data_IF_835685170568
#
_entry.id   IF_835685170568
#
_cell.length_a   1.000
_cell.length_b   1.000
_cell.length_c   1.000
_cell.angle_alpha   90.00
_cell.angle_beta   90.00
_cell.angle_gamma   90.00
#
_symmetry.space_group_name_H-M   'P 1'
#
loop_
_entity.id
_entity.type
_entity.pdbx_description
1 polymer ?
#
# COMPACT_ATOMS: atom_id res chain seq x y z
N UNK A 1 50.52 10.62 -11.53
CA UNK A 1 50.51 9.07 -12.69
C UNK A 1 49.61 9.92 -14.01
N UNK A 2 50.25 9.51 -15.02
CA UNK A 2 49.80 10.03 -16.26
C UNK A 2 48.16 9.39 -16.84
N UNK A 3 47.03 10.67 -16.60
CA UNK A 3 45.91 10.01 -17.14
C UNK A 3 46.01 9.30 -18.81
N UNK A 4 46.16 8.12 -18.74
CA UNK A 4 46.42 7.30 -20.00
C UNK A 4 45.29 7.26 -20.39
N UNK A 5 44.86 8.11 -21.63
CA UNK A 5 43.49 8.21 -22.83
C UNK A 5 43.69 6.78 -23.19
N UNK A 6 42.31 5.94 -22.94
CA UNK A 6 42.51 4.83 -23.48
C UNK A 6 41.29 4.52 -25.68
N UNK A 7 41.97 4.08 -26.25
CA UNK A 7 41.63 4.24 -27.53
C UNK A 7 40.56 3.20 -27.97
N UNK A 8 39.36 3.61 -29.19
CA UNK A 8 39.13 2.46 -29.54
C UNK A 8 38.61 3.05 -31.25
N UNK A 9 37.87 2.48 -31.47
CA UNK A 9 37.94 2.26 -33.16
C UNK A 9 36.32 1.74 -33.84
N UNK A 10 35.54 2.09 -34.15
CA UNK A 10 34.35 1.36 -34.49
C UNK A 10 34.05 1.77 -36.23
N UNK A 11 33.59 0.81 -36.91
CA UNK A 11 33.44 0.94 -37.82
C UNK A 11 31.93 1.52 -38.57
N UNK A 12 31.63 1.56 -39.52
CA UNK A 12 30.02 1.87 -40.00
C UNK A 12 28.98 1.15 -39.62
N UNK A 13 29.34 -0.04 -39.29
CA UNK A 13 27.97 -0.94 -38.99
C UNK A 13 27.94 -0.64 -37.46
N UNK A 14 28.73 -0.14 -37.18
CA UNK A 14 28.86 -0.33 -35.50
C UNK A 14 29.71 -1.28 -34.72
N UNK A 15 30.16 -1.56 -34.95
CA UNK A 15 30.89 -2.94 -34.70
C UNK A 15 32.62 -2.36 -34.45
N UNK A 16 32.99 -2.84 -33.12
CA UNK A 16 34.15 -2.83 -32.55
C UNK A 16 35.73 -3.44 -33.20
N UNK A 17 36.27 -2.49 -34.26
CA UNK A 17 37.04 -2.93 -34.92
C UNK A 17 38.69 -3.14 -33.82
N UNK A 18 39.04 -1.93 -33.38
CA UNK A 18 40.00 -1.80 -32.34
C UNK A 18 40.08 -1.51 -31.09
N UNK A 19 40.41 -1.52 -29.73
CA UNK A 19 40.25 -1.18 -28.77
C UNK A 19 41.56 -1.56 -27.67
N UNK A 20 41.93 -0.10 -27.01
CA UNK A 20 42.74 -0.64 -26.41
C UNK A 20 42.20 -1.89 -24.89
N UNK A 21 43.40 -2.52 -24.42
CA UNK A 21 42.92 -3.46 -22.98
C UNK A 21 41.45 -3.07 -22.16
N UNK A 22 41.66 -2.09 -21.74
CA UNK A 22 40.44 -1.28 -20.46
C UNK A 22 38.87 -1.50 -21.09
N UNK A 23 39.03 -1.02 -22.30
CA UNK A 23 38.06 -1.22 -22.91
C UNK A 23 37.64 -2.60 -24.07
N UNK A 24 38.56 -3.35 -24.11
CA UNK A 24 38.36 -4.46 -24.86
C UNK A 24 37.85 -5.17 -23.66
N UNK A 25 37.97 -5.40 -22.40
CA UNK A 25 38.19 -6.30 -21.52
C UNK A 25 36.47 -5.87 -21.16
N UNK A 26 36.10 -4.91 -20.86
CA UNK A 26 34.95 -4.34 -20.66
C UNK A 26 33.67 -5.03 -21.67
N UNK A 27 34.17 -5.28 -22.89
CA UNK A 27 33.45 -5.27 -23.99
C UNK A 27 33.17 -7.02 -23.83
N UNK A 28 34.17 -7.31 -23.46
CA UNK A 28 34.51 -8.96 -23.44
C UNK A 28 33.91 -9.28 -22.01
N UNK A 29 33.56 -9.04 -21.44
CA UNK A 29 32.94 -9.09 -19.83
C UNK A 29 31.32 -9.53 -20.08
N UNK A 30 30.84 -8.19 -21.32
CA UNK A 30 29.58 -7.80 -21.46
C UNK A 30 29.36 -8.56 -22.56
N UNK A 31 29.81 -9.50 -23.18
CA UNK A 31 29.17 -10.86 -24.30
C UNK A 31 29.80 -10.93 -25.39
N UNK A 32 30.93 -9.35 -25.51
CA UNK A 32 31.09 -9.02 -26.89
C UNK A 32 32.95 -8.91 -27.02
N UNK A 33 33.49 -9.39 -28.55
CA UNK A 33 34.29 -9.02 -28.59
C UNK A 33 35.00 -7.85 -29.78
N UNK A 34 36.15 -8.07 -30.40
CA UNK A 34 36.18 -7.02 -31.59
C UNK A 34 35.48 -7.88 -32.64
N UNK A 35 35.56 -6.98 -33.85
CA UNK A 35 34.74 -6.98 -34.86
C UNK A 35 32.96 -7.64 -34.60
N UNK A 36 32.88 -7.07 -33.53
CA UNK A 36 31.36 -7.95 -33.26
C UNK A 36 30.46 -6.23 -32.85
N UNK A 37 29.16 -6.37 -32.51
CA UNK A 37 28.65 -4.76 -32.56
C UNK A 37 28.90 -3.84 -30.94
N UNK A 38 28.73 -3.20 -30.29
CA UNK A 38 29.00 -2.74 -29.09
C UNK A 38 28.03 -3.26 -28.12
N UNK A 39 28.53 -4.15 -26.93
CA UNK A 39 27.67 -4.44 -26.18
C UNK A 39 27.67 -3.53 -24.96
N UNK A 40 28.18 -2.25 -25.19
CA UNK A 40 27.81 -1.53 -23.92
C UNK A 40 26.80 -0.42 -24.79
N UNK A 41 25.59 -0.45 -24.03
CA UNK A 41 23.91 -0.03 -24.46
C UNK A 41 24.16 1.52 -24.84
N UNK A 42 24.84 2.13 -23.40
CA UNK A 42 25.66 4.06 -23.61
C UNK A 42 26.74 3.92 -25.07
N UNK A 43 27.47 3.64 -24.75
CA UNK A 43 28.54 3.38 -25.84
C UNK A 43 27.99 3.68 -27.65
N UNK A 44 27.27 2.38 -27.30
CA UNK A 44 26.57 2.37 -28.66
C UNK A 44 25.63 3.44 -29.09
N UNK A 45 24.96 3.81 -28.60
CA UNK A 45 23.99 4.82 -28.45
C UNK A 45 24.62 6.39 -28.68
N UNK A 46 25.68 6.35 -28.08
CA UNK A 46 27.00 7.81 -28.38
C UNK A 46 27.77 7.91 -29.84
N UNK A 47 27.88 6.47 -30.14
CA UNK A 47 28.34 6.51 -31.55
C UNK A 47 27.59 6.47 -32.85
N UNK A 48 26.08 5.65 -32.74
CA UNK A 48 25.04 6.52 -33.90
C UNK A 48 24.73 7.77 -33.37
N UNK A 49 24.65 8.36 -32.21
CA UNK A 49 24.55 9.47 -32.68
C UNK A 49 25.26 10.34 -33.46
N UNK A 50 26.75 10.33 -32.67
CA UNK A 50 27.87 10.73 -33.18
C UNK A 50 27.99 10.75 -34.98
N UNK A 51 27.79 9.66 -35.41
CA UNK A 51 27.93 9.37 -36.72
C UNK A 51 26.46 9.81 -37.16
N UNK A 52 25.54 9.71 -36.78
CA UNK A 52 24.41 10.29 -37.51
C UNK A 52 24.87 12.06 -37.51
N UNK A 53 25.27 12.37 -36.54
CA UNK A 53 25.24 14.06 -36.91
C UNK A 53 26.50 14.75 -37.41
N UNK A 54 27.26 13.88 -37.57
CA UNK A 54 28.81 13.84 -38.36
C UNK A 54 29.49 15.29 -37.43
N UNK A 55 29.01 14.87 -36.03
CA UNK A 55 30.20 15.81 -35.28
C UNK A 55 30.54 14.93 -33.88
N UNK A 56 31.75 15.82 -33.19
CA UNK A 56 32.37 15.65 -31.94
C UNK A 56 31.44 15.46 -31.29
N UNK A 57 31.25 14.57 -30.50
CA UNK A 57 30.16 14.41 -29.02
C UNK A 57 31.12 13.45 -27.71
N UNK A 58 30.90 14.49 -26.93
CA UNK A 58 31.71 14.31 -25.76
C UNK A 58 30.72 13.97 -24.38
N UNK A 59 30.68 12.67 -23.93
CA UNK A 59 29.67 12.35 -22.90
C UNK A 59 30.31 11.46 -21.77
N UNK A 60 29.80 11.29 -20.74
CA UNK A 60 30.21 10.50 -19.45
C UNK A 60 29.91 9.47 -19.92
N UNK A 61 30.56 8.01 -19.81
CA UNK A 61 30.35 7.01 -19.73
C UNK A 61 30.50 5.99 -18.23
N UNK A 62 29.09 5.51 -17.72
CA UNK A 62 28.82 4.67 -16.84
C UNK A 62 28.49 3.50 -17.01
N UNK A 63 29.25 2.41 -16.75
CA UNK A 63 29.38 0.84 -16.91
C UNK A 63 29.66 0.25 -15.83
N UNK A 64 28.87 -1.11 -15.44
CA UNK A 64 29.38 -2.17 -14.19
C UNK A 64 29.95 -3.62 -14.71
N UNK A 65 30.36 -4.15 -14.47
CA UNK A 65 31.14 -5.49 -13.98
C UNK A 65 30.87 -5.87 -12.97
N UNK A 66 30.59 -7.48 -12.78
CA UNK A 66 30.88 -8.39 -11.62
C UNK A 66 31.55 -7.51 -10.76
N UNK A 67 32.61 -6.38 -11.22
CA UNK A 67 33.70 -6.74 -9.82
C UNK A 67 33.92 -4.99 -9.93
N UNK A 68 33.86 -4.18 -11.12
CA UNK A 68 34.20 -2.49 -10.79
C UNK A 68 32.59 -2.02 -11.30
N UNK A 69 32.57 -1.08 -10.66
CA UNK A 69 31.75 -0.06 -11.07
C UNK A 69 32.63 0.97 -11.81
N UNK A 70 32.91 1.75 -13.43
CA UNK A 70 33.29 2.23 -14.51
C UNK A 70 32.87 3.46 -14.78
N UNK A 71 33.10 4.59 -14.23
CA UNK A 71 32.94 6.06 -14.69
C UNK A 71 33.80 6.51 -15.64
N UNK A 72 33.76 6.90 -16.82
CA UNK A 72 34.77 7.56 -17.57
C UNK A 72 34.00 8.66 -18.15
N UNK A 73 34.65 9.78 -19.22
CA UNK A 73 34.66 10.45 -19.98
C UNK A 73 34.78 9.65 -21.51
N UNK A 74 33.77 10.11 -22.19
CA UNK A 74 33.92 9.24 -23.95
C UNK A 74 33.82 10.48 -24.41
N UNK A 75 34.96 10.85 -25.63
CA UNK A 75 34.59 11.45 -26.78
C UNK A 75 34.34 10.71 -28.17
N UNK A 76 33.36 10.53 -28.63
CA UNK A 76 33.16 10.13 -29.82
C UNK A 76 33.42 11.02 -31.42
N UNK A 77 34.62 10.64 -32.24
CA UNK A 77 35.28 11.72 -33.14
C UNK A 77 34.54 10.58 -34.43
N UNK A 78 33.32 10.88 -35.01
CA UNK A 78 33.09 10.70 -36.48
C UNK A 78 33.93 10.70 -38.10
N UNK A 79 34.17 9.71 -38.30
CA UNK A 79 34.79 9.85 -39.79
C UNK A 79 34.05 9.33 -40.72
N UNK A 80 35.22 9.09 -41.80
CA UNK A 80 34.75 8.52 -43.36
C UNK A 80 34.42 6.76 -43.13
N UNK A 81 35.20 6.29 -42.25
CA UNK A 81 35.06 5.23 -42.01
C UNK A 81 34.42 4.11 -40.76
N UNK A 82 33.87 5.88 -39.65
CA UNK A 82 32.96 4.94 -38.73
C UNK A 82 33.20 6.05 -37.66
N UNK A 83 34.21 5.47 -36.94
CA UNK A 83 34.02 6.50 -35.62
C UNK A 83 35.46 6.25 -34.57
N UNK A 84 36.14 6.93 -34.11
CA UNK A 84 36.89 6.69 -33.11
C UNK A 84 36.46 7.12 -31.78
N UNK A 85 36.87 6.52 -30.91
CA UNK A 85 36.77 6.28 -29.75
C UNK A 85 37.89 7.19 -28.58
N UNK A 86 37.66 7.77 -27.94
CA UNK A 86 38.93 8.80 -27.10
C UNK A 86 38.08 8.34 -25.57
N UNK A 87 38.87 7.95 -25.04
CA UNK A 87 37.83 7.82 -23.52
C UNK A 87 39.13 8.16 -22.49
N UNK A 88 38.74 9.36 -21.28
CA UNK A 88 39.81 9.57 -20.75
C UNK A 88 38.68 9.58 -19.10
N UNK A 89 40.09 10.10 -18.16
CA UNK A 89 39.23 9.98 -16.59
C UNK A 89 38.45 8.64 -16.57
N UNK A 90 38.86 7.57 -16.80
CA UNK A 90 38.31 6.59 -16.25
C UNK A 90 38.87 6.00 -15.01
N UNK A 91 38.00 5.93 -14.22
CA UNK A 91 37.81 5.54 -13.07
C UNK A 91 37.18 4.33 -12.87
N UNK A 92 37.74 2.95 -12.87
CA UNK A 92 37.34 2.10 -12.32
C UNK A 92 37.61 1.95 -10.81
N UNK A 93 36.53 1.85 -10.35
CA UNK A 93 35.86 1.70 -8.38
C UNK A 93 35.29 0.20 -8.67
N UNK A 94 36.23 -0.69 -7.60
CA UNK A 94 36.12 -2.07 -7.05
C UNK A 94 34.27 -1.62 -6.62
N UNK A 95 33.37 -2.53 -7.45
CA UNK A 95 32.22 -2.90 -6.86
C UNK A 95 32.53 -3.33 -5.34
N UNK A 96 32.06 -2.64 -4.64
CA UNK A 96 31.45 -2.80 -2.78
C UNK A 96 30.16 -3.48 -3.37
N UNK A 97 30.73 -5.25 -4.16
CA UNK A 97 29.89 -5.96 -3.32
C UNK A 97 29.28 -5.78 -2.02
N UNK A 98 27.84 -5.47 -1.82
CA UNK A 98 27.70 -5.55 -0.55
C UNK A 98 28.25 -6.91 -0.06
N UNK A 99 29.23 -6.73 1.14
CA UNK A 99 29.57 -7.56 1.46
C UNK A 99 28.25 -7.94 2.61
N UNK A 100 27.90 -9.48 1.92
CA UNK A 100 27.22 -9.87 2.47
C UNK A 100 28.41 -10.20 3.68
N UNK A 101 27.64 -9.82 4.98
CA UNK A 101 28.54 -9.80 6.04
C UNK A 101 28.70 -11.42 6.20
N UNK A 102 30.32 -11.74 6.02
CA UNK A 102 30.99 -12.99 6.03
C UNK A 102 29.84 -13.64 7.00
N UNK A 103 29.20 -14.76 6.82
CA UNK A 103 28.32 -15.02 7.77
C UNK A 103 29.39 -15.70 8.91
N UNK A 104 29.10 -15.18 10.23
CA UNK A 104 29.61 -16.06 11.27
C UNK A 104 29.29 -17.75 10.87
N UNK A 105 31.03 -17.99 10.52
CA UNK A 105 31.23 -19.41 10.77
C UNK A 105 30.63 -20.11 11.83
N UNK A 106 29.60 -20.10 12.59
CA UNK A 106 29.33 -20.38 14.18
C UNK A 106 28.29 -20.11 14.42
N UNK A 107 26.78 -20.79 13.56
CA UNK A 107 25.70 -21.74 14.35
C UNK A 107 24.82 -22.56 13.57
N UNK A 108 24.57 -23.81 14.00
CA UNK A 108 23.86 -24.40 13.18
C UNK A 108 23.57 -24.13 11.98
N UNK A 109 23.23 -25.29 11.11
CA UNK A 109 22.18 -25.65 9.72
C UNK A 109 20.99 -25.38 10.30
N UNK A 110 20.45 -24.42 9.59
CA UNK A 110 19.19 -24.00 9.75
C UNK A 110 17.97 -25.28 10.21
N UNK A 111 17.69 -25.44 10.94
CA UNK A 111 16.47 -26.38 11.61
C UNK A 111 15.28 -25.80 10.27
N UNK A 112 15.03 -24.97 9.83
CA UNK A 112 14.12 -24.26 9.01
C UNK A 112 14.41 -23.40 7.87
N UNK A 113 13.23 -22.53 6.99
CA UNK A 113 13.46 -21.86 6.32
C UNK A 113 14.99 -20.84 6.21
N UNK A 114 15.31 -20.23 5.08
CA UNK A 114 16.04 -19.17 5.52
C UNK A 114 15.15 -18.06 4.15
N UNK A 115 15.11 -16.65 4.42
CA UNK A 115 14.27 -15.97 3.40
C UNK A 115 14.82 -14.87 3.33
N UNK A 116 14.39 -14.50 2.43
CA UNK A 116 14.95 -12.68 2.45
C UNK A 116 13.85 -11.92 0.94
N UNK A 117 13.42 -10.95 1.56
CA UNK A 117 12.38 -10.38 0.87
C UNK A 117 12.93 -8.64 0.61
N UNK A 118 12.34 -7.88 -0.46
CA UNK A 118 12.19 -6.61 -0.62
C UNK A 118 11.64 -5.89 -0.14
N UNK A 119 11.57 -4.64 0.28
CA UNK A 119 10.85 -3.56 0.68
C UNK A 119 9.39 -3.43 0.64
N UNK A 120 9.23 -3.95 0.00
CA UNK A 120 7.78 -4.43 -0.74
C UNK A 120 7.30 -6.10 -0.02
N UNK A 121 7.81 -6.36 0.68
CA UNK A 121 7.86 -7.82 1.55
C UNK A 121 7.75 -8.85 0.44
N UNK A 122 8.44 -8.87 -1.20
CA UNK A 122 8.48 -9.71 -2.30
C UNK A 122 9.60 -10.73 -2.05
N UNK A 123 9.64 -12.33 -2.43
CA UNK A 123 10.64 -12.97 -1.70
C UNK A 123 12.06 -12.67 -2.83
N UNK A 124 12.84 -12.46 -2.62
CA UNK A 124 14.03 -12.23 -3.09
C UNK A 124 14.67 -13.43 -3.34
N UNK A 125 14.90 -14.29 -1.94
CA UNK A 125 15.56 -15.72 -1.18
C UNK A 125 14.60 -16.09 -0.33
N UNK A 126 14.76 -18.04 -0.70
CA UNK A 126 14.04 -18.79 -0.31
C UNK A 126 14.80 -20.19 -0.26
N UNK A 127 15.37 -20.37 0.82
CA UNK A 127 16.12 -22.22 0.77
C UNK A 127 15.70 -22.37 2.14
N UNK A 128 15.55 -23.87 1.56
CA UNK A 128 15.32 -24.64 3.41
C UNK A 128 16.60 -25.33 3.25
N UNK A 129 16.52 -25.45 4.50
CA UNK A 129 17.86 -25.76 5.30
C UNK A 129 17.65 -27.56 5.60
N UNK A 130 18.68 -28.24 6.16
CA UNK A 130 18.67 -29.72 6.21
C UNK A 130 17.81 -30.50 6.64
N UNK A 131 16.98 -29.81 7.87
CA UNK A 131 15.72 -30.85 8.41
C UNK A 131 14.58 -29.86 7.93
N UNK A 132 14.38 -29.17 7.18
CA UNK A 132 13.24 -28.44 6.81
C UNK A 132 12.68 -28.94 5.76
N UNK A 133 11.08 -29.04 5.17
CA UNK A 133 10.49 -28.83 4.27
C UNK A 133 11.07 -28.65 3.33
N UNK A 134 10.95 -29.35 1.82
CA UNK A 134 11.31 -28.28 0.70
C UNK A 134 10.36 -27.08 0.50
N UNK A 135 11.13 -26.22 -0.11
CA UNK A 135 10.53 -24.87 -0.55
C UNK A 135 9.28 -25.17 -1.53
N UNK A 136 8.48 -24.25 -1.54
CA UNK A 136 7.43 -24.13 -2.67
C UNK A 136 8.26 -24.26 -4.27
N UNK A 137 8.04 -24.77 -5.40
CA UNK A 137 8.51 -24.50 -6.42
C UNK A 137 8.35 -23.03 -7.09
N UNK A 138 7.05 -22.47 -6.79
CA UNK A 138 6.60 -20.67 -7.44
C UNK A 138 7.19 -19.76 -6.23
N UNK A 139 7.58 -19.52 -5.48
CA UNK A 139 8.21 -18.94 -4.47
C UNK A 139 8.59 -17.49 -5.03
N UNK A 140 9.49 -17.22 -5.53
CA UNK A 140 10.00 -15.82 -6.68
C UNK A 140 9.10 -15.35 -6.97
N UNK A 141 7.85 -15.46 -7.14
CA UNK A 141 7.07 -13.87 -7.41
C UNK A 141 6.13 -13.76 -6.64
N UNK A 142 6.10 -14.46 -5.42
CA UNK A 142 5.12 -14.57 -4.12
C UNK A 142 5.64 -13.20 -3.16
N UNK A 143 4.49 -13.05 -2.32
CA UNK A 143 5.23 -11.81 -1.32
C UNK A 143 5.10 -13.19 -0.45
N UNK A 144 6.21 -12.28 0.99
CA UNK A 144 5.83 -13.11 2.07
C UNK A 144 4.62 -13.28 2.63
N UNK A 145 3.73 -12.03 2.97
CA UNK A 145 2.00 -12.82 3.19
C UNK A 145 1.48 -13.48 1.73
N UNK A 146 1.90 -14.02 0.84
CA UNK A 146 1.45 -14.94 -0.05
C UNK A 146 1.63 -16.43 0.09
N UNK A 147 3.26 -16.24 0.76
CA UNK A 147 3.98 -17.94 1.03
C UNK A 147 3.51 -18.36 2.58
N UNK A 148 3.39 -17.29 3.64
CA UNK A 148 3.00 -17.34 4.52
C UNK A 148 1.66 -16.37 5.30
N UNK A 149 0.85 -17.50 5.52
CA UNK A 149 -0.44 -17.29 6.45
C UNK A 149 0.28 -16.16 7.95
N UNK A 150 0.35 -14.47 7.91
CA UNK A 150 0.75 -14.18 8.96
C UNK A 150 -0.72 -14.46 9.95
N UNK A 151 -0.17 -14.92 11.46
CA UNK A 151 -0.98 -14.95 12.16
C UNK A 151 -0.64 -13.32 13.47
N UNK A 152 -1.62 -13.04 13.58
CA UNK A 152 -1.42 -11.85 14.90
C UNK A 152 -1.13 -12.77 16.16
N UNK A 153 -0.47 -12.21 17.23
CA UNK A 153 -0.05 -12.08 18.38
C UNK A 153 -1.33 -12.06 19.47
N UNK A 154 -1.09 -12.60 20.44
CA UNK A 154 -2.87 -12.33 21.18
C UNK A 154 -3.27 -10.73 21.69
N UNK A 155 -2.00 -9.81 21.02
CA UNK A 155 -2.99 -8.56 20.96
C UNK A 155 -3.54 -8.20 20.05
N UNK A 156 -3.34 -9.14 19.05
CA UNK A 156 -4.32 -8.68 17.54
C UNK A 156 -2.93 -7.97 16.71
N UNK A 157 -1.79 -8.25 17.30
CA UNK A 157 -0.49 -7.33 16.21
C UNK A 157 0.48 -8.33 15.80
N UNK A 158 0.71 -7.66 14.85
CA UNK A 158 1.70 -8.35 13.47
C UNK A 158 2.94 -7.51 13.88
N UNK A 159 4.05 -8.64 14.03
CA UNK A 159 5.26 -8.28 14.78
C UNK A 159 5.89 -7.76 13.42
N UNK A 160 6.01 -8.53 12.40
CA UNK A 160 6.34 -8.43 11.02
C UNK A 160 5.86 -6.73 10.45
N UNK A 161 4.74 -6.04 10.71
CA UNK A 161 4.35 -4.94 9.86
C UNK A 161 4.70 -4.00 11.36
N UNK A 162 5.03 -4.40 12.66
CA UNK A 162 5.52 -3.23 13.06
C UNK A 162 7.28 -3.13 13.04
N UNK A 163 7.96 -3.99 12.75
CA UNK A 163 9.18 -3.92 12.16
C UNK A 163 9.28 -3.45 11.18
N UNK A 164 8.20 -3.05 9.91
CA UNK A 164 8.28 -2.67 8.98
C UNK A 164 8.05 -1.31 9.15
N UNK A 165 7.14 -0.76 9.29
CA UNK A 165 6.68 0.08 9.89
C UNK A 165 8.04 1.15 10.69
N UNK A 166 8.95 0.50 11.24
CA UNK A 166 9.62 0.74 12.23
C UNK A 166 11.40 0.70 11.84
N UNK A 167 11.29 0.39 10.51
CA UNK A 167 12.99 -0.31 9.64
C UNK A 167 13.55 -1.13 11.03
N UNK A 168 12.85 -2.64 11.80
CA UNK A 168 14.00 -2.68 13.13
C UNK A 168 13.31 -4.23 12.60
N UNK A 169 14.13 -5.12 13.45
CA UNK A 169 13.92 -6.64 13.28
C UNK A 169 13.13 -7.13 14.22
N UNK A 170 12.19 -8.44 13.94
CA UNK A 170 11.83 -8.74 14.88
C UNK A 170 11.60 -10.48 15.08
N UNK A 171 11.16 -10.57 15.79
CA UNK A 171 10.92 -12.17 16.03
C UNK A 171 9.49 -12.94 16.75
N UNK A 172 9.12 -13.90 16.76
CA UNK A 172 7.81 -14.56 17.36
C UNK A 172 6.72 -13.86 16.51
N UNK A 173 7.21 -13.96 14.92
CA UNK A 173 5.82 -13.89 14.45
C UNK A 173 5.06 -15.27 13.94
N UNK A 174 4.26 -15.04 14.51
CA UNK A 174 3.02 -16.63 13.93
C UNK A 174 2.69 -16.96 12.51
N UNK A 175 3.47 -17.44 11.63
CA UNK A 175 2.54 -17.85 10.83
C UNK A 175 2.11 -19.25 10.28
N UNK A 176 1.15 -19.56 9.20
CA UNK A 176 1.22 -20.44 8.86
C UNK A 176 2.09 -20.78 7.16
N UNK A 177 2.31 -21.58 7.01
CA UNK A 177 2.52 -22.01 5.64
C UNK A 177 2.25 -23.36 4.99
N UNK A 178 1.72 -23.31 3.61
CA UNK A 178 1.50 -24.70 3.01
C UNK A 178 2.36 -25.90 2.49
N UNK A 179 2.81 -26.95 3.51
CA UNK A 179 3.41 -27.69 3.01
C UNK A 179 2.73 -28.81 2.06
N UNK A 180 3.55 -30.05 1.40
CA UNK A 180 3.43 -31.43 0.90
C UNK A 180 2.34 -31.80 1.59
N UNK A 181 2.69 -32.39 3.20
CA UNK A 181 1.49 -33.15 4.27
C UNK A 181 0.25 -31.94 4.43
N UNK A 182 0.12 -30.90 4.41
CA UNK A 182 -0.97 -29.72 4.63
C UNK A 182 -0.37 -28.48 5.26
N UNK A 183 -1.03 -27.68 5.87
CA UNK A 183 -0.77 -26.42 6.51
C UNK A 183 -0.03 -26.96 7.62
N UNK A 184 1.74 -26.32 8.30
CA UNK A 184 2.14 -25.91 9.33
C UNK A 184 2.54 -24.37 9.91
N UNK A 185 2.41 -24.80 11.44
CA UNK A 185 2.63 -23.36 11.91
C UNK A 185 4.33 -22.91 11.86
N UNK A 186 4.60 -21.98 11.17
CA UNK A 186 6.22 -21.46 11.34
C UNK A 186 5.97 -20.42 12.39
N UNK A 187 7.16 -20.04 12.86
CA UNK A 187 7.50 -18.89 13.39
C UNK A 187 8.43 -18.16 12.70
N UNK A 188 8.22 -17.15 12.33
CA UNK A 188 9.28 -15.88 11.60
C UNK A 188 10.09 -14.95 12.70
N UNK A 189 11.29 -14.47 11.95
CA UNK A 189 12.35 -13.81 12.54
C UNK A 189 12.86 -13.38 11.20
N UNK A 190 12.91 -11.87 11.30
CA UNK A 190 13.41 -11.49 10.15
C UNK A 190 14.65 -10.13 10.67
N UNK A 191 15.68 -9.87 10.20
CA UNK A 191 16.56 -8.54 10.20
C UNK A 191 15.99 -7.78 9.34
N UNK A 192 16.29 -5.97 9.01
CA UNK A 192 16.25 -4.86 8.50
C UNK A 192 17.10 -4.96 7.57
N UNK A 193 17.17 -5.09 6.37
CA UNK A 193 18.15 -5.06 5.25
C UNK A 193 18.36 -3.30 4.78
N UNK A 194 20.07 -2.79 4.75
CA UNK A 194 19.94 -1.59 4.13
C UNK A 194 20.72 -1.72 3.57
N UNK A 195 20.72 -0.60 1.85
CA UNK A 195 21.89 -0.14 1.45
C UNK A 195 22.83 0.72 2.00
N UNK A 196 24.01 0.73 0.59
CA UNK A 196 24.90 1.70 1.49
C UNK A 196 24.81 3.34 1.57
N UNK A 197 23.77 3.57 1.45
CA UNK A 197 22.71 4.59 1.40
C UNK A 197 22.12 4.59 2.95
N UNK A 198 22.04 3.65 3.47
CA UNK A 198 21.45 3.78 4.86
C UNK A 198 19.82 3.96 4.61
N UNK A 199 19.77 3.70 3.04
CA UNK A 199 17.83 3.43 2.54
C UNK A 199 17.48 2.05 2.85
N UNK A 200 15.93 1.67 3.63
CA UNK A 200 15.55 0.53 3.72
C UNK A 200 15.18 0.02 2.61
N UNK A 201 15.82 -1.43 2.64
CA UNK A 201 16.05 -2.30 0.97
C UNK A 201 15.07 -3.42 1.26
N UNK A 202 14.38 -4.02 2.45
CA UNK A 202 13.95 -5.14 3.04
C UNK A 202 14.10 -6.08 4.38
N UNK A 203 13.65 -7.27 4.47
CA UNK A 203 13.90 -8.23 5.65
C UNK A 203 14.97 -9.25 5.05
N UNK A 204 15.84 -9.98 5.87
CA UNK A 204 16.22 -11.23 5.63
C UNK A 204 15.75 -12.12 7.30
N UNK A 205 15.43 -13.05 7.00
CA UNK A 205 14.71 -13.79 8.24
C UNK A 205 14.79 -15.29 8.11
N UNK A 206 14.23 -15.98 9.25
CA UNK A 206 14.02 -17.39 9.09
C UNK A 206 12.89 -17.46 9.44
N UNK A 207 12.39 -19.16 9.00
CA UNK A 207 11.29 -19.27 9.37
C UNK A 207 11.34 -20.62 10.04
N UNK A 208 10.94 -21.11 11.11
CA UNK A 208 11.24 -22.25 12.28
C UNK A 208 9.99 -23.23 12.41
N UNK A 209 10.02 -23.92 11.94
CA UNK A 209 8.52 -25.05 12.17
C UNK A 209 8.37 -25.24 13.84
N UNK A 210 7.37 -24.79 14.64
CA UNK A 210 6.74 -24.40 15.75
C UNK A 210 6.25 -26.09 15.31
N UNK A 211 6.48 -26.75 16.26
CA UNK A 211 6.09 -28.56 16.31
C UNK A 211 4.65 -28.81 16.96
N UNK A 212 3.85 -28.04 17.27
CA UNK A 212 2.56 -27.85 17.19
C UNK A 212 1.57 -27.51 15.83
N UNK A 213 1.07 -29.00 15.74
CA UNK A 213 -0.12 -29.04 14.75
C UNK A 213 -1.54 -28.04 15.72
N UNK A 214 -1.64 -26.79 15.75
CA UNK A 214 -2.92 -26.35 15.76
C UNK A 214 -3.85 -26.84 14.84
N UNK A 215 -4.30 -27.39 15.88
CA UNK A 215 -5.77 -28.11 14.87
C UNK A 215 -6.66 -27.22 14.03
N UNK A 216 -7.16 -27.20 12.72
CA UNK A 216 -7.91 -26.26 12.48
C UNK A 216 -9.52 -25.82 13.64
N UNK A 217 -8.90 -25.16 14.35
CA UNK A 217 -10.65 -24.54 14.99
C UNK A 217 -11.38 -24.56 13.38
N UNK A 218 -11.84 -25.13 13.58
CA UNK A 218 -13.26 -24.74 12.13
C UNK A 218 -14.42 -24.16 13.06
N UNK A 219 -14.14 -23.27 12.97
CA UNK A 219 -15.30 -22.01 13.32
C UNK A 219 -16.79 -22.42 12.32
N UNK A 220 -17.76 -22.32 12.63
CA UNK A 220 -19.20 -23.51 12.00
C UNK A 220 -19.20 -22.00 10.76
N UNK A 221 -19.40 -22.31 9.42
CA UNK A 221 -20.51 -21.63 8.58
C UNK A 221 -21.69 -21.70 9.31
N UNK A 222 -21.96 -20.69 9.49
CA UNK A 222 -22.96 -19.75 9.31
C UNK A 222 -23.72 -19.66 7.96
N UNK A 223 -23.93 -20.50 7.20
CA UNK A 223 -25.02 -20.69 5.92
C UNK A 223 -26.18 -19.93 5.82
N UNK A 224 -25.69 -18.86 5.45
CA UNK A 224 -27.25 -17.59 5.55
C UNK A 224 -28.03 -18.25 3.89
N UNK A 225 -29.23 -18.76 4.53
CA UNK A 225 -29.81 -19.47 3.36
C UNK A 225 -29.83 -18.79 1.64
N UNK A 226 -29.99 -17.35 1.70
CA UNK A 226 -30.19 -16.56 0.25
C UNK A 226 -28.97 -16.31 -0.27
N UNK A 227 -27.51 -16.83 -0.17
CA UNK A 227 -27.17 -16.07 -1.29
C UNK A 227 -25.62 -17.32 -0.84
N UNK A 228 -25.88 -18.43 -1.76
CA UNK A 228 -24.35 -19.40 -2.19
C UNK A 228 -24.03 -18.88 -3.59
N UNK A 229 -22.39 -18.74 -3.47
CA UNK A 229 -22.15 -18.33 -4.78
C UNK A 229 -21.55 -16.85 -5.36
N UNK A 230 -21.13 -16.16 -4.28
CA UNK A 230 -20.17 -14.95 -4.50
C UNK A 230 -19.11 -15.17 -3.49
N UNK A 231 -17.81 -14.74 -4.18
CA UNK A 231 -16.62 -15.15 -3.17
C UNK A 231 -15.66 -14.31 -2.06
N UNK A 232 -17.14 -13.14 -1.66
CA UNK A 232 -16.65 -12.13 -1.33
C UNK A 232 -17.15 -12.43 0.18
N UNK A 233 -18.08 -13.55 0.84
CA UNK A 233 -18.27 -14.33 1.93
C UNK A 233 -16.80 -14.52 2.54
N UNK A 234 -16.06 -14.86 1.79
CA UNK A 234 -14.49 -15.53 1.75
C UNK A 234 -13.68 -14.29 2.80
N UNK A 235 -13.03 -14.54 4.02
CA UNK A 235 -12.60 -13.77 4.81
C UNK A 235 -10.87 -13.73 4.34
N UNK A 236 -10.66 -14.73 3.59
CA UNK A 236 -9.20 -14.71 2.72
C UNK A 236 -9.57 -13.89 1.08
N UNK A 237 -10.99 -13.76 1.03
CA UNK A 237 -10.36 -13.34 -0.60
C UNK A 237 -10.11 -11.46 -0.17
N UNK A 238 -11.13 -10.72 0.62
CA UNK A 238 -11.25 -9.14 0.80
C UNK A 238 -9.59 -8.93 1.55
N UNK A 239 -9.23 -9.66 2.32
CA UNK A 239 -7.84 -9.13 2.79
C UNK A 239 -6.25 -9.48 1.54
N UNK A 240 -6.75 -10.88 0.62
CA UNK A 240 -6.21 -10.83 -0.52
C UNK A 240 -6.27 -9.45 -1.63
N UNK A 241 -7.72 -9.18 -1.68
CA UNK A 241 -8.24 -8.01 -2.29
C UNK A 241 -7.28 -6.68 -2.01
N UNK A 242 -7.57 -5.88 -0.72
CA UNK A 242 -6.85 -5.43 0.06
C UNK A 242 -5.59 -5.05 0.14
N UNK A 243 -4.64 -5.76 -0.05
CA UNK A 243 -3.26 -6.00 -0.14
C UNK A 243 -2.85 -5.47 -1.41
N UNK A 244 -3.36 -6.23 -2.67
CA UNK A 244 -3.20 -6.63 -4.22
C UNK A 244 -3.99 -5.62 -4.76
N UNK A 245 -5.14 -4.96 -4.32
CA UNK A 245 -5.45 -3.49 -4.70
C UNK A 245 -4.83 -1.96 -4.84
N UNK A 246 -4.85 -1.99 -3.20
CA UNK A 246 -4.14 -1.08 -2.87
C UNK A 246 -2.84 -0.13 -3.25
N UNK A 247 -1.67 -0.92 -3.57
CA UNK A 247 -0.63 -1.04 -4.48
C UNK A 247 -0.43 0.09 -5.47
N UNK A 248 -1.16 -0.72 -6.18
CA UNK A 248 -1.53 -0.45 -7.95
C UNK A 248 -2.24 0.96 -7.97
N UNK A 249 -3.62 0.81 -7.21
CA UNK A 249 -4.55 2.18 -6.98
C UNK A 249 -3.70 3.33 -6.89
N UNK A 250 -2.98 3.36 -5.16
CA UNK A 250 -2.45 3.95 -5.30
C UNK A 250 -0.96 5.18 -6.20
N UNK A 251 -0.71 3.95 -7.00
CA UNK A 251 0.19 4.26 -8.03
C UNK A 251 -0.81 5.32 -9.20
N UNK A 252 -1.80 4.26 -9.76
CA UNK A 252 -2.57 5.18 -10.72
C UNK A 252 -2.92 6.68 -10.02
N UNK A 253 -3.41 6.79 -8.79
CA UNK A 253 -3.56 8.05 -8.25
C UNK A 253 -2.39 8.92 -8.16
N UNK A 254 -1.29 8.60 -7.65
CA UNK A 254 -0.34 9.58 -7.90
C UNK A 254 0.15 10.26 -9.20
N UNK A 255 0.55 8.97 -10.25
CA UNK A 255 0.24 9.33 -11.40
C UNK A 255 -0.74 10.38 -12.14
N UNK A 256 -2.14 9.91 -11.75
CA UNK A 256 -2.66 10.82 -12.13
C UNK A 256 -2.96 12.13 -11.52
N UNK A 257 -2.58 12.43 -10.17
CA UNK A 257 -2.50 13.89 -9.36
C UNK A 257 -1.04 14.46 -10.02
N UNK A 258 -0.22 13.72 -10.47
CA UNK A 258 0.82 14.39 -11.53
C UNK A 258 0.79 15.17 -12.51
N UNK A 259 -0.17 14.58 -13.33
CA UNK A 259 -0.37 14.86 -14.54
C UNK A 259 -1.82 15.87 -14.71
N UNK A 260 -2.58 15.88 -13.48
CA UNK A 260 -3.49 16.80 -13.11
C UNK A 260 -2.87 17.79 -12.55
N UNK A 261 -1.91 17.97 -11.77
CA UNK A 261 -1.21 18.94 -11.16
C UNK A 261 -0.15 19.62 -12.38
N UNK A 262 -0.10 18.99 -13.40
CA UNK A 262 0.78 19.97 -14.64
C UNK A 262 2.69 19.71 -13.87
N UNK A 263 2.99 19.18 -12.89
CA UNK A 263 4.37 19.21 -11.95
C UNK A 263 5.38 19.07 -13.00
N UNK A 264 5.53 18.37 -14.44
CA UNK A 264 6.26 18.19 -15.41
C UNK A 264 6.16 19.23 -16.66
N UNK A 265 5.44 20.09 -16.62
CA UNK A 265 4.85 21.12 -17.90
C UNK A 265 3.60 21.07 -17.64
N UNK A 266 2.78 22.09 -18.52
CA UNK A 266 1.58 23.04 -18.88
C UNK A 266 1.88 21.33 -20.02
N UNK A 267 -0.30 21.16 -19.79
CA UNK A 267 -0.51 19.96 -20.85
C UNK A 267 -2.11 20.62 -20.91
N UNK A 268 -2.79 20.47 -22.21
CA UNK A 268 -4.10 20.27 -22.39
C UNK A 268 -5.05 20.14 -21.09
N UNK A 269 -5.73 21.59 -21.43
CA UNK A 269 -6.58 21.45 -20.12
C UNK A 269 -7.66 20.57 -19.81
N UNK A 270 -8.09 19.67 -20.67
CA UNK A 270 -9.26 18.45 -21.22
C UNK A 270 -8.05 17.35 -20.41
N UNK A 271 -6.59 16.81 -20.98
CA UNK A 271 -5.93 15.85 -20.44
C UNK A 271 -5.86 16.31 -18.45
N UNK A 272 -5.59 17.10 -18.28
CA UNK A 272 -5.46 17.77 -17.12
C UNK A 272 -7.03 17.11 -16.39
N UNK A 273 -7.86 17.93 -17.05
CA UNK A 273 -9.26 17.18 -16.14
C UNK A 273 -9.65 16.05 -16.25
N UNK A 274 -9.37 15.29 -17.21
CA UNK A 274 -9.00 13.28 -17.48
C UNK A 274 -8.52 12.53 -16.24
N UNK A 275 -7.06 13.38 -16.31
CA UNK A 275 -6.39 12.73 -15.10
C UNK A 275 -6.66 12.97 -13.52
N UNK A 276 -7.40 14.60 -13.23
CA UNK A 276 -8.72 14.45 -11.96
C UNK A 276 -9.61 13.33 -12.35
N UNK A 277 -10.45 13.45 -12.81
CA UNK A 277 -11.64 12.23 -12.98
C UNK A 277 -10.52 10.99 -12.74
N UNK A 278 -9.66 10.46 -13.40
CA UNK A 278 -8.70 9.11 -13.07
C UNK A 278 -8.48 8.94 -11.81
N UNK A 279 -7.76 10.52 -11.23
CA UNK A 279 -7.52 10.25 -9.60
C UNK A 279 -8.62 10.53 -8.60
N UNK A 280 -9.82 10.80 -8.81
CA UNK A 280 -11.08 10.94 -8.03
C UNK A 280 -11.81 9.62 -8.07
N UNK A 281 -11.88 9.10 -9.04
CA UNK A 281 -12.01 7.55 -9.71
C UNK A 281 -11.15 6.35 -8.61
N UNK A 282 -10.00 6.56 -9.03
CA UNK A 282 -8.90 5.87 -7.83
C UNK A 282 -9.44 5.83 -6.96
N UNK A 283 -9.33 7.51 -5.97
CA UNK A 283 -9.71 7.04 -4.40
C UNK A 283 -11.13 6.90 -4.39
N UNK A 284 -11.94 6.49 -5.04
CA UNK A 284 -13.21 6.14 -4.79
C UNK A 284 -12.64 4.88 -4.40
N UNK A 285 -12.62 4.03 -5.34
CA UNK A 285 -11.96 2.65 -5.39
C UNK A 285 -11.45 1.85 -4.35
N UNK A 286 -10.42 2.73 -3.72
CA UNK A 286 -9.45 2.68 -2.76
C UNK A 286 -10.62 2.90 -1.37
N UNK A 287 -11.20 3.74 -1.28
CA UNK A 287 -12.41 3.69 -0.01
C UNK A 287 -12.99 2.54 -0.36
N UNK A 288 -13.43 1.95 -1.44
CA UNK A 288 -14.49 0.80 -1.44
C UNK A 288 -13.52 -0.41 -0.93
N UNK A 289 -12.15 -0.48 -1.18
CA UNK A 289 -10.92 -1.22 -0.70
C UNK A 289 -11.41 -1.43 0.93
N UNK A 290 -11.09 -0.59 0.86
CA UNK A 290 -10.87 -0.31 2.64
C UNK A 290 -12.53 -0.34 3.76
N UNK A 291 -13.27 0.09 2.88
CA UNK A 291 -14.66 -0.48 3.41
C UNK A 291 -14.87 -1.93 3.82
N UNK A 292 -14.52 -2.67 2.72
CA UNK A 292 -14.47 -4.30 1.99
C UNK A 292 -13.56 -4.99 3.27
N UNK A 293 -12.52 -4.12 3.79
CA UNK A 293 -11.41 -4.72 4.68
C UNK A 293 -12.15 -4.46 5.98
N UNK A 294 -12.95 -3.04 6.30
CA UNK A 294 -13.53 -3.15 7.23
C UNK A 294 -14.26 -3.91 7.34
N UNK A 295 -15.56 -3.87 6.46
CA UNK A 295 -16.56 -5.61 6.65
C UNK A 295 -16.10 -6.41 7.05
N UNK A 296 -15.04 -6.90 6.40
CA UNK A 296 -14.25 -8.11 6.85
C UNK A 296 -13.83 -8.78 8.35
N UNK A 297 -13.54 -7.92 9.00
CA UNK A 297 -12.67 -7.21 10.27
C UNK A 297 -13.76 -7.89 11.04
N UNK A 298 -15.36 -6.86 10.88
CA UNK A 298 -16.47 -6.70 11.71
C UNK A 298 -17.41 -8.03 11.75
N UNK A 299 -16.94 -8.54 10.55
CA UNK A 299 -17.49 -9.97 10.03
C UNK A 299 -17.22 -11.40 10.74
N UNK A 300 -16.57 -11.08 11.43
CA UNK A 300 -15.73 -12.28 11.86
C UNK A 300 -16.58 -12.48 13.71
N UNK A 301 -16.83 -13.86 13.57
CA UNK A 301 -17.21 -14.31 14.79
C UNK A 301 -16.83 -14.05 16.05
N UNK A 302 -17.34 -13.49 16.73
CA UNK A 302 -16.90 -13.10 17.94
C UNK A 302 -15.93 -11.33 17.92
N UNK A 303 -15.96 -10.36 16.96
CA UNK A 303 -15.63 -9.58 16.78
C UNK A 303 -16.07 -8.30 18.46
N UNK A 304 -15.45 -8.25 18.61
CA UNK A 304 -16.07 -7.40 19.63
C UNK A 304 -15.14 -6.06 19.89
N UNK A 305 -15.75 -4.82 19.90
CA UNK A 305 -15.04 -3.15 19.97
C UNK A 305 -14.58 -3.43 21.04
N UNK A 306 -13.22 -2.91 21.36
CA UNK A 306 -12.66 -2.03 22.60
C UNK A 306 -13.56 -1.04 23.66
N UNK A 307 -13.54 -1.64 24.70
CA UNK A 307 -14.43 -1.12 25.53
C UNK A 307 -13.46 0.06 26.11
N UNK A 308 -13.34 1.69 25.20
CA UNK A 308 -12.75 2.43 26.23
C UNK A 308 -13.23 3.64 26.98
N UNK A 309 -13.15 4.54 27.78
CA UNK A 309 -13.54 5.50 28.03
C UNK A 309 -13.54 6.45 27.14
N UNK A 310 -14.60 7.26 26.33
CA UNK A 310 -15.09 7.85 25.40
C UNK A 310 -15.60 9.36 25.87
N UNK A 311 -15.72 9.94 24.76
CA UNK A 311 -16.47 11.48 25.08
C UNK A 311 -17.03 11.63 23.98
N UNK A 312 -18.13 11.55 23.33
CA UNK A 312 -19.14 11.71 22.15
C UNK A 312 -18.74 13.39 21.62
N UNK A 313 -18.86 14.37 23.08
CA UNK A 313 -18.85 15.98 22.64
C UNK A 313 -17.22 15.93 21.89
N UNK A 314 -16.54 15.48 22.55
CA UNK A 314 -14.70 15.15 21.70
C UNK A 314 -14.76 14.60 20.48
N UNK A 315 -15.21 13.95 20.37
CA UNK A 315 -15.18 12.95 19.20
C UNK A 315 -15.87 13.20 17.71
N UNK A 316 -17.39 13.80 18.16
CA UNK A 316 -17.86 14.98 17.14
C UNK A 316 -16.92 16.01 16.64
N UNK A 317 -16.67 16.93 17.39
CA UNK A 317 -15.74 17.89 17.45
C UNK A 317 -14.59 17.71 16.21
N UNK A 318 -14.05 16.31 17.13
CA UNK A 318 -12.31 15.96 15.69
C UNK A 318 -13.45 15.97 14.53
N UNK A 319 -14.21 15.18 14.46
CA UNK A 319 -15.05 14.85 13.30
C UNK A 319 -14.91 15.99 12.45
N UNK A 320 -15.83 17.14 12.69
CA UNK A 320 -16.05 18.20 12.24
C UNK A 320 -14.89 18.81 11.63
N UNK A 321 -13.64 18.69 12.62
CA UNK A 321 -12.52 19.47 12.62
C UNK A 321 -11.30 18.82 11.31
N UNK A 322 -11.91 17.60 11.21
CA UNK A 322 -11.15 16.80 9.70
C UNK A 322 -12.13 16.92 8.48
N UNK A 323 -13.64 17.57 8.41
CA UNK A 323 -14.62 17.47 7.30
C UNK A 323 -14.93 18.74 7.15
N UNK A 324 -14.45 19.96 8.43
CA UNK A 324 -14.38 20.82 7.46
C UNK A 324 -14.31 21.56 6.71
N UNK A 325 -13.00 21.20 5.63
CA UNK A 325 -12.55 21.71 4.43
C UNK A 325 -13.91 21.84 3.42
N UNK A 326 -13.98 20.27 3.04
CA UNK A 326 -14.72 19.63 2.56
C UNK A 326 -16.25 20.40 2.95
N UNK A 327 -16.93 20.44 4.23
CA UNK A 327 -18.17 21.61 3.91
C UNK A 327 -18.22 22.56 3.56
N UNK A 328 -16.91 23.73 3.93
CA UNK A 328 -16.98 25.09 3.23
C UNK A 328 -16.17 24.89 2.14
N UNK A 329 -15.80 23.89 1.45
CA UNK A 329 -16.02 23.30 -0.49
C UNK A 329 -17.56 23.79 -0.86
N UNK A 330 -18.77 23.09 -0.74
CA UNK A 330 -19.58 23.32 -0.52
C UNK A 330 -20.95 24.54 0.16
N UNK A 331 -19.99 25.80 0.84
CA UNK A 331 -20.74 26.46 1.70
C UNK A 331 -21.62 26.53 2.48
N UNK A 332 -21.43 25.15 2.69
CA UNK A 332 -22.02 24.11 3.80
C UNK A 332 -21.62 24.14 5.43
N UNK A 333 -22.79 25.60 6.29
CA UNK A 333 -22.34 25.38 7.48
C UNK A 333 -22.40 24.35 8.38
N UNK A 334 -21.59 23.96 9.44
CA UNK A 334 -21.72 23.17 10.34
C UNK A 334 -21.61 23.67 11.29
N UNK A 335 -22.61 23.57 12.24
CA UNK A 335 -23.03 24.01 13.81
C UNK A 335 -22.80 22.81 14.96
N UNK A 336 -21.72 22.72 15.10
CA UNK A 336 -20.93 21.66 16.06
C UNK A 336 -21.09 21.87 17.16
N UNK A 337 -21.15 20.79 18.27
CA UNK A 337 -21.24 21.02 19.84
C UNK A 337 -20.46 22.25 20.33
N UNK A 338 -21.06 22.35 21.70
CA UNK A 338 -20.06 23.30 22.31
C UNK A 338 -19.06 22.45 22.86
N UNK A 339 -18.01 22.96 23.26
CA UNK A 339 -16.71 22.77 24.04
C UNK A 339 -17.01 22.21 25.73
N UNK A 340 -18.50 22.14 26.40
CA UNK A 340 -19.14 21.91 27.96
C UNK A 340 -20.24 20.88 27.35
N UNK A 341 -20.75 21.00 25.53
CA UNK A 341 -21.55 19.41 25.35
C UNK A 341 -20.49 18.15 25.38
N UNK A 342 -20.64 17.67 26.67
CA UNK A 342 -20.36 16.58 26.86
C UNK A 342 -21.00 15.42 26.99
N UNK A 343 -20.54 14.23 26.51
CA UNK A 343 -21.67 12.66 26.39
C UNK A 343 -20.58 11.50 26.53
N UNK A 344 -19.81 11.33 27.92
CA UNK A 344 -19.53 10.78 28.15
C UNK A 344 -19.89 9.16 28.24
N UNK A 345 -19.17 8.03 27.20
CA UNK A 345 -19.81 6.56 26.74
C UNK A 345 -18.58 5.73 26.85
N UNK A 346 -19.01 4.46 26.96
CA UNK A 346 -17.98 3.25 26.73
C UNK A 346 -18.29 3.15 24.84
N UNK A 347 -17.05 3.03 24.65
CA UNK A 347 -16.94 2.83 23.16
C UNK A 347 -15.50 2.80 22.67
N UNK A 348 -15.12 1.99 21.81
CA UNK A 348 -13.77 2.18 20.57
C UNK A 348 -13.45 3.43 20.26
N UNK A 349 -12.61 4.08 20.77
CA UNK A 349 -12.32 5.95 19.82
C UNK A 349 -12.24 5.59 18.80
N UNK A 350 -11.91 4.49 18.14
CA UNK A 350 -11.29 4.96 16.26
C UNK A 350 -12.56 4.22 15.83
N UNK A 351 -13.28 3.72 15.98
CA UNK A 351 -14.81 3.12 15.67
C UNK A 351 -15.58 4.14 15.47
N UNK A 352 -15.80 4.92 16.92
CA UNK A 352 -16.93 5.69 17.11
C UNK A 352 -16.50 6.77 16.20
N UNK A 353 -15.34 7.50 15.79
CA UNK A 353 -14.79 8.22 14.87
C UNK A 353 -15.32 8.02 13.54
N UNK A 354 -14.86 6.62 13.28
CA UNK A 354 -15.07 6.34 12.26
C UNK A 354 -16.74 6.04 11.65
N UNK A 355 -17.90 5.79 12.63
CA UNK A 355 -18.85 6.29 12.33
C UNK A 355 -19.32 7.51 11.98
N UNK A 356 -18.72 8.49 12.98
CA UNK A 356 -19.04 9.99 12.94
C UNK A 356 -18.80 10.56 11.55
N UNK A 357 -17.29 10.19 10.80
CA UNK A 357 -16.57 10.61 9.82
C UNK A 357 -17.65 10.11 8.34
N UNK A 358 -18.62 9.15 9.03
CA UNK A 358 -19.13 8.38 7.69
C UNK A 358 -20.76 9.57 7.80
N UNK A 359 -21.07 9.21 8.59
CA UNK A 359 -22.54 9.89 9.02
C UNK A 359 -22.25 11.79 8.70
N UNK A 360 -21.13 12.30 8.95
CA UNK A 360 -21.19 13.52 8.50
C UNK A 360 -20.77 13.62 7.20
N UNK A 361 -19.71 12.55 6.66
CA UNK A 361 -19.18 12.53 5.05
C UNK A 361 -20.45 12.58 4.36
N UNK A 362 -21.77 11.59 4.99
CA UNK A 362 -23.47 11.25 3.99
C UNK A 362 -24.14 12.60 4.02
N UNK A 363 -23.58 12.88 5.37
CA UNK A 363 -24.28 14.88 5.35
C UNK A 363 -24.41 16.07 4.44
N UNK A 364 -22.84 15.85 4.54
CA UNK A 364 -21.90 16.91 3.73
C UNK A 364 -21.99 16.51 1.97
N UNK A 365 -22.42 15.29 1.71
CA UNK A 365 -22.75 14.43 0.16
C UNK A 365 -24.01 14.67 -0.10
N UNK A 366 -24.97 14.89 0.29
CA UNK A 366 -26.12 14.63 0.62
C UNK A 366 -27.32 16.15 0.56
N UNK A 367 -26.49 17.21 1.45
CA UNK A 367 -27.21 18.20 1.56
C UNK A 367 -26.73 19.48 0.28
N UNK A 368 -27.80 20.10 -0.04
CA UNK A 368 -27.66 20.86 -0.92
C UNK A 368 -26.35 22.23 -0.37
N UNK A 369 -25.97 22.68 -1.43
CA UNK A 369 -24.75 23.99 -1.40
C UNK A 369 -25.58 24.86 -0.62
N UNK A 370 -24.69 25.53 0.51
CA UNK A 370 -25.38 26.65 1.44
C UNK A 370 -26.11 26.21 2.57
N UNK A 371 -26.04 25.31 2.64
CA UNK A 371 -26.95 24.22 3.37
C UNK A 371 -26.01 24.30 5.25
N UNK A 372 -27.48 23.83 6.22
CA UNK A 372 -26.82 23.70 7.53
C UNK A 372 -26.64 22.67 7.64
N UNK A 373 -25.45 22.06 8.47
CA UNK A 373 -25.88 20.74 8.97
C UNK A 373 -25.71 20.81 10.79
N UNK A 374 -26.24 20.32 11.72
CA UNK A 374 -25.95 20.41 13.17
C UNK A 374 -25.56 19.41 13.46
N UNK A 375 -25.01 19.12 14.50
CA UNK A 375 -24.77 17.84 15.80
C UNK A 375 -25.18 18.41 16.85
N UNK A 376 -26.09 17.44 17.57
CA UNK A 376 -26.09 17.41 18.83
C UNK A 376 -25.90 16.25 20.00
N UNK A 377 -25.82 16.42 20.57
CA UNK A 377 -25.20 15.64 21.73
C UNK A 377 -26.18 15.80 23.49
N UNK A 378 -26.70 14.21 23.68
CA UNK A 378 -27.56 14.01 24.36
C UNK A 378 -27.22 12.46 25.31
N UNK A 379 -28.14 12.85 26.33
CA UNK A 379 -27.56 11.89 27.55
C UNK A 379 -29.32 11.24 27.91
N UNK A 380 -29.78 10.32 27.59
CA UNK A 380 -30.92 9.89 27.48
C UNK A 380 -30.79 8.43 28.42
N UNK A 381 -30.90 8.62 30.12
CA UNK A 381 -30.57 7.70 31.17
C UNK A 381 -29.16 7.18 30.90
N UNK A 382 -29.47 5.72 30.53
CA UNK A 382 -28.28 5.05 30.39
C UNK A 382 -27.49 4.76 29.12
N UNK A 383 -27.88 5.64 28.06
CA UNK A 383 -27.45 6.08 26.98
C UNK A 383 -26.56 7.50 26.50
N UNK A 384 -25.94 7.70 25.92
CA UNK A 384 -24.95 8.72 25.40
C UNK A 384 -25.06 8.86 23.96
N UNK A 385 -25.62 9.81 23.40
CA UNK A 385 -26.54 9.80 21.64
C UNK A 385 -25.49 10.85 21.23
N UNK A 386 -25.06 10.91 19.94
CA UNK A 386 -24.76 12.01 18.81
C UNK A 386 -25.90 12.16 17.73
N UNK A 387 -26.64 13.25 17.29
CA UNK A 387 -27.21 13.32 16.04
C UNK A 387 -26.57 14.00 14.95
N UNK A 388 -26.61 13.45 13.88
CA UNK A 388 -26.02 14.35 12.73
C UNK A 388 -27.21 14.49 11.96
N UNK A 389 -27.79 15.71 12.15
CA UNK A 389 -28.80 16.33 10.93
C UNK A 389 -28.46 17.15 9.91
N UNK A 390 -28.98 16.19 8.65
CA UNK A 390 -28.73 17.36 7.75
C UNK A 390 -30.23 18.00 6.45
N UNK A 391 -29.85 18.62 5.66
CA UNK A 391 -30.82 19.76 5.18
C UNK A 391 -31.33 19.01 3.69
N UNK A 392 -30.64 17.82 3.17
CA UNK A 392 -30.63 16.68 2.17
C UNK A 392 -32.16 16.07 1.56
N UNK A 393 -32.16 15.67 0.74
CA UNK A 393 -33.94 15.37 -0.15
C UNK A 393 -34.49 14.55 1.06
N UNK A 394 -34.46 13.87 2.24
CA UNK A 394 -34.77 12.97 2.97
C UNK A 394 -35.10 11.58 2.22
N UNK A 395 -35.85 10.55 2.94
CA UNK A 395 -35.96 9.06 2.93
C UNK A 395 -37.48 9.24 3.44
N UNK A 396 -37.74 7.68 2.16
CA UNK A 396 -39.40 7.57 2.39
C UNK A 396 -38.83 6.31 3.43
N UNK A 397 -40.24 6.17 4.16
CA UNK A 397 -39.89 4.68 4.67
C UNK A 397 -39.51 3.56 4.39
N UNK A 398 -40.04 3.23 3.25
CA UNK A 398 -39.11 2.18 1.98
C UNK A 398 -37.49 2.22 2.33
N UNK A 399 -37.28 3.44 1.78
CA UNK A 399 -35.11 3.87 2.08
C UNK A 399 -35.22 3.70 3.13
N UNK A 400 -35.91 3.90 4.42
CA UNK A 400 -35.17 3.73 5.72
C UNK A 400 -35.32 2.39 6.13
N UNK A 401 -35.97 1.60 5.56
CA UNK A 401 -36.12 0.19 6.01
C UNK A 401 -34.78 -0.32 5.48
N UNK A 402 -34.39 -0.08 4.34
CA UNK A 402 -33.26 -0.77 3.57
C UNK A 402 -31.96 0.07 3.55
N UNK A 403 -31.79 0.97 3.81
CA UNK A 403 -30.62 2.40 4.05
C UNK A 403 -29.07 1.47 4.89
N UNK A 404 -29.91 0.64 6.16
CA UNK A 404 -28.83 0.22 6.36
C UNK A 404 -28.22 -1.22 5.79
N UNK A 405 -28.69 -1.58 4.81
CA UNK A 405 -28.11 -2.99 3.95
C UNK A 405 -27.23 -2.93 3.60
N UNK A 406 -26.27 -4.40 3.05
CA UNK A 406 -25.22 -3.84 2.26
C UNK A 406 -24.86 -3.51 0.88
N UNK A 407 -24.10 -2.05 0.64
CA UNK A 407 -24.45 -1.80 -1.46
C UNK A 407 -25.62 -1.35 -1.63
N UNK A 408 -26.72 -0.78 -0.39
CA UNK A 408 -27.53 -0.35 -0.84
C UNK A 408 -27.38 1.42 -0.87
N UNK A 409 -28.30 1.74 -2.09
CA UNK A 409 -27.82 3.59 -2.48
C UNK A 409 -28.77 3.89 -3.08
N UNK A 410 -29.88 3.27 -2.90
CA UNK A 410 -31.90 4.01 -3.32
C UNK A 410 -31.38 4.61 -4.36
N UNK A 411 -31.26 3.76 -5.50
CA UNK A 411 -31.06 4.28 -6.57
C UNK A 411 -30.69 5.55 -7.06
N UNK A 412 -29.73 5.55 -6.28
CA UNK A 412 -28.45 6.51 -6.60
C UNK A 412 -27.33 6.41 -7.60
N UNK A 413 -26.89 6.90 -8.83
CA UNK A 413 -26.32 6.63 -9.93
C UNK A 413 -24.78 7.33 -9.41
N UNK A 414 -24.73 8.77 -8.48
CA UNK A 414 -24.04 9.95 -8.46
C UNK A 414 -22.64 9.09 -8.15
N UNK A 415 -21.51 9.74 -8.79
CA UNK A 415 -20.41 8.92 -8.85
C UNK A 415 -19.24 9.03 -7.36
N UNK A 416 -19.91 8.89 -6.27
CA UNK A 416 -19.42 8.55 -5.04
C UNK A 416 -20.07 7.78 -3.63
N UNK A 417 -20.29 7.15 -3.14
CA UNK A 417 -20.39 6.27 -2.43
C UNK A 417 -20.54 4.75 -2.29
N UNK A 418 -19.92 3.61 -1.39
CA UNK A 418 -19.60 2.50 -1.69
C UNK A 418 -21.09 1.67 -1.19
N UNK A 419 -21.94 2.42 -0.81
CA UNK A 419 -22.80 1.61 -0.13
C UNK A 419 -22.39 0.66 1.25
N UNK A 420 -21.45 0.61 1.34
CA UNK A 420 -21.26 0.07 2.67
C UNK A 420 -20.69 0.74 4.02
N UNK A 421 -20.53 2.28 3.98
CA UNK A 421 -20.30 3.33 4.73
C UNK A 421 -21.40 2.46 6.52
N UNK A 422 -22.67 3.11 5.89
CA UNK A 422 -24.11 3.00 6.84
C UNK A 422 -23.91 1.95 7.40
N UNK A 423 -23.81 0.53 6.79
CA UNK A 423 -23.60 -0.54 6.71
C UNK A 423 -22.95 -0.95 8.29
N UNK A 424 -21.31 -0.60 8.07
CA UNK A 424 -20.51 -0.62 8.86
C UNK A 424 -20.50 0.30 10.11
N UNK A 425 -21.15 1.33 9.70
CA UNK A 425 -21.47 2.50 10.93
C UNK A 425 -22.49 2.04 11.73
N UNK A 426 -23.33 1.15 11.36
CA UNK A 426 -24.57 0.62 12.21
C UNK A 426 -23.72 -0.76 13.04
N UNK A 427 -23.27 -1.99 12.30
CA UNK A 427 -23.00 -2.69 12.72
C UNK A 427 -21.54 -2.44 13.66
N UNK A 428 -20.44 -1.62 13.94
CA UNK A 428 -19.61 -1.06 14.98
C UNK A 428 -20.56 -0.79 15.79
N UNK A 429 -21.41 0.15 15.91
CA UNK A 429 -22.52 0.76 16.81
C UNK A 429 -22.66 -0.50 17.87
N UNK A 430 -23.38 -1.29 17.08
CA UNK A 430 -23.81 -2.73 17.94
C UNK A 430 -22.71 -3.39 17.99
N UNK A 431 -21.51 -3.46 18.18
CA UNK A 431 -20.44 -4.17 18.16
C UNK A 431 -19.85 -3.98 19.55
N UNK A 432 -20.20 -2.27 19.75
CA UNK A 432 -19.92 -1.65 21.32
C UNK A 432 -21.20 -1.49 21.77
N UNK A 433 -22.69 -2.10 22.18
CA UNK A 433 -23.74 -2.35 22.98
C UNK A 433 -24.64 -1.40 22.23
N UNK A 434 -24.43 -0.41 21.17
CA UNK A 434 -25.39 0.76 20.96
C UNK A 434 -25.80 0.00 19.76
N UNK A 435 -26.58 1.33 19.06
CA UNK A 435 -27.06 1.34 17.80
C UNK A 435 -27.40 2.38 17.25
N UNK A 436 -27.19 2.56 15.50
CA UNK A 436 -27.26 3.87 14.88
C UNK A 436 -28.37 3.56 14.39
N UNK A 437 -29.53 4.22 14.18
CA UNK A 437 -30.94 4.89 14.18
C UNK A 437 -31.28 5.95 13.13
N UNK A 438 -32.08 6.04 12.09
CA UNK A 438 -32.50 7.33 11.29
C UNK A 438 -34.22 7.84 11.67
N UNK A 439 -34.21 8.99 11.70
CA UNK A 439 -35.31 9.67 10.83
C UNK A 439 -35.33 10.59 10.27
N UNK A 440 -36.23 10.36 9.39
CA UNK A 440 -36.02 11.41 7.98
C UNK A 440 -37.28 11.18 7.56
N UNK A 441 -37.87 12.66 6.36
CA UNK A 441 -39.34 12.32 5.42
C UNK A 441 -38.40 12.87 4.09
N UNK A 442 -39.30 12.56 3.28
CA UNK A 442 -38.97 13.40 2.00
C UNK A 442 -39.02 14.65 2.31
N UNK A 443 -37.89 15.81 1.70
CA UNK A 443 -38.02 16.95 1.54
C UNK A 443 -37.82 17.21 3.02
N UNK A 444 -37.48 16.75 4.15
CA UNK A 444 -36.77 17.18 5.58
C UNK A 444 -35.45 17.09 5.78
N UNK A 445 -34.64 16.42 4.64
CA UNK A 445 -33.11 16.07 5.39
C UNK A 445 -33.26 14.39 6.35
N UNK A 446 -32.42 14.20 6.44
CA UNK A 446 -32.02 12.92 7.61
C UNK A 446 -31.62 13.62 8.75
N UNK A 447 -31.75 12.83 9.78
CA UNK A 447 -31.05 12.49 11.34
C UNK A 447 -30.73 11.02 11.56
N UNK A 448 -29.13 11.13 11.92
CA UNK A 448 -28.66 10.18 12.03
C UNK A 448 -28.35 10.16 13.33
N UNK A 449 -28.87 8.80 14.49
CA UNK A 449 -28.59 9.11 15.98
C UNK A 449 -27.93 8.11 15.93
N UNK A 450 -26.53 8.44 16.75
CA UNK A 450 -25.96 6.90 17.32
C UNK A 450 -25.41 7.02 18.61
N UNK A 451 -26.32 6.08 19.03
CA UNK A 451 -26.60 5.58 20.71
C UNK A 451 -25.41 4.44 21.23
N UNK A 452 -24.84 4.80 22.37
CA UNK A 452 -23.69 3.68 23.05
C UNK A 452 -24.20 4.02 24.65
N UNK A 453 -23.72 3.02 25.23
CA UNK A 453 -23.85 2.66 26.92
C UNK A 453 -23.49 4.43 27.02
N UNK A 454 -23.99 4.57 27.87
CA UNK A 454 -23.17 5.84 28.94
C UNK A 454 -22.58 5.41 30.29
N UNK A 455 -21.39 6.41 30.49
CA UNK A 455 -20.53 6.30 31.13
C UNK A 455 -21.21 7.10 32.63
N UNK A 456 -21.25 7.00 33.67
CA UNK A 456 -21.34 7.57 34.45
C UNK A 456 -20.64 8.80 35.00
N UNK A 457 -20.70 10.11 35.00
CA UNK A 457 -19.74 11.03 35.27
C UNK A 457 -19.61 10.94 37.05
N UNK A 458 -18.54 10.39 37.53
CA UNK A 458 -18.04 10.53 38.50
C UNK A 458 -17.61 11.54 39.02
#
# INVERSE_FOLDING_TARGET
>A
MSERIIHGRIDRSGALVSADDPLLRLQQRAGAGLEKPLALPQLARLVALAQRLQRDISRPLYAADDHSDIHALVRVLPDAEGASLEISDWRARPTRQPLAPALPEAAASPRGWTWECDAQLRLVALRAGTEAVPTPTDWEARSLSELFELLPDDDGRFAVLRALARQAGFEGQRARAEGPAGPRAMELAGEPLFDAAARFTGFRGTALPTGKAEAAETAPTLSDPAFGSLPLSDPAFGRRIDGALRGPLSRIIATAETISGQFDGPIRADYARYAGDIAHAGRHLLGLVDDLADLQNIERPGFRAARDEIDLGDLARRAVGLLGMKAEEKGIRIDAPRTDDRAPAWGEFRRVLQVLLNLLGNAIRYSPEHSQIWIRIDRDGDRATVTVADQGQGLSAEQQGVIFEKFERLGRTDSGGSGLGLYIARRLARAMDGDLVIDSAPGQGARFTLSLPARDEE
#
